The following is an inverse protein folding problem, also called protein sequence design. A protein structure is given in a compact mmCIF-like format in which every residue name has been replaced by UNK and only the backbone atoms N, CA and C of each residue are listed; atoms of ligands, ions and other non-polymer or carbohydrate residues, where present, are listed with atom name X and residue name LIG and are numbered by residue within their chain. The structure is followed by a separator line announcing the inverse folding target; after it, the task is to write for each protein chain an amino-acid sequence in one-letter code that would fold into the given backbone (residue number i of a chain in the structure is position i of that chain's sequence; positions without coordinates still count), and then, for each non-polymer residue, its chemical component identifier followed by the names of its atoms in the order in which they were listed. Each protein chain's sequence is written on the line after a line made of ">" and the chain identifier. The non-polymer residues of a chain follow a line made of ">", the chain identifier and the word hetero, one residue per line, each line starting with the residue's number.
data_IF_308392982620
#
_entry.id   IF_308392982620
#
_cell.length_a   1.000
_cell.length_b   1.000
_cell.length_c   1.000
_cell.angle_alpha   90.00
_cell.angle_beta   90.00
_cell.angle_gamma   90.00
#
_symmetry.space_group_name_H-M   'P 1'
#
loop_
_entity.id
_entity.type
_entity.pdbx_description
1 polymer ?
#
# COMPACT_ATOMS: atom_id res chain seq x y z
N UNK A 1 10.13 2.25 22.16
CA UNK A 1 9.25 1.81 21.98
C UNK A 1 9.50 1.92 21.44
N UNK A 2 9.31 1.80 21.32
CA UNK A 2 8.51 1.99 20.65
C UNK A 2 8.51 1.94 19.85
N UNK A 3 8.41 1.77 18.94
CA UNK A 3 7.93 2.17 18.79
C UNK A 3 7.64 1.83 17.71
N UNK A 4 8.82 1.70 18.63
CA UNK A 4 7.86 1.55 17.63
C UNK A 4 7.48 1.02 16.54
N UNK A 5 6.88 1.07 16.47
CA UNK A 5 5.84 0.21 15.17
C UNK A 5 5.69 1.68 14.91
N UNK A 6 6.17 2.45 14.96
CA UNK A 6 5.60 3.83 14.39
C UNK A 6 6.38 3.51 12.93
N UNK A 7 5.55 4.12 11.84
CA UNK A 7 6.40 4.20 10.72
C UNK A 7 7.00 5.53 10.58
N UNK A 8 7.86 5.82 10.77
CA UNK A 8 8.54 6.91 10.79
C UNK A 8 8.50 7.49 9.42
N UNK A 9 9.09 8.65 8.85
CA UNK A 9 9.15 9.01 7.70
C UNK A 9 10.44 8.21 6.95
N UNK A 10 11.65 8.01 7.57
CA UNK A 10 12.59 7.17 7.15
C UNK A 10 12.46 5.92 7.54
N UNK A 11 11.65 5.30 7.65
CA UNK A 11 11.56 4.04 7.86
C UNK A 11 10.37 3.30 6.35
N UNK A 12 9.50 4.65 5.97
CA UNK A 12 8.44 4.22 5.36
C UNK A 12 8.55 5.02 3.95
N UNK A 13 7.83 4.35 3.18
CA UNK A 13 7.96 5.10 1.50
C UNK A 13 6.51 5.19 1.29
N UNK A 14 6.06 6.43 0.92
CA UNK A 14 4.36 6.55 0.83
C UNK A 14 4.64 7.29 -0.25
N UNK A 15 3.61 7.23 -1.01
CA UNK A 15 3.24 8.29 -2.37
C UNK A 15 2.95 9.78 -1.87
N UNK A 16 3.50 10.42 -2.71
CA UNK A 16 3.37 11.86 -2.32
C UNK A 16 1.74 12.13 -2.21
N UNK A 17 1.52 12.82 -1.58
CA UNK A 17 -0.01 13.45 -1.26
C UNK A 17 -0.45 12.59 0.00
N UNK A 18 -0.15 11.29 0.44
CA UNK A 18 -0.78 10.92 1.11
C UNK A 18 -1.41 10.94 2.67
N UNK A 19 -0.67 12.31 3.04
CA UNK A 19 -1.39 13.11 3.92
C UNK A 19 -2.73 13.58 4.04
N UNK A 20 -2.75 13.97 2.68
CA UNK A 20 -4.48 14.15 2.32
C UNK A 20 -5.05 13.04 2.51
N UNK A 21 -4.99 11.68 2.06
CA UNK A 21 -5.41 10.49 1.90
C UNK A 21 -5.54 10.52 3.59
N UNK A 22 -4.73 10.50 4.55
CA UNK A 22 -4.95 9.72 5.71
C UNK A 22 -6.64 9.94 6.02
N UNK A 23 -7.24 8.92 6.89
CA UNK A 23 -8.14 8.96 7.43
C UNK A 23 -8.41 9.67 9.49
N UNK A 24 -9.25 10.69 9.35
CA UNK A 24 -9.10 10.86 10.69
C UNK A 24 -9.51 9.69 11.54
N UNK A 25 -9.91 9.03 12.78
CA UNK A 25 -10.72 8.05 13.59
C UNK A 25 -10.31 8.76 14.71
N UNK A 26 -11.72 8.96 15.29
CA UNK A 26 -12.36 9.46 16.81
C UNK A 26 -13.29 8.69 17.73
N UNK A 27 -13.19 7.90 18.66
CA UNK A 27 -14.33 7.25 19.19
C UNK A 27 -14.21 7.19 20.69
N UNK A 28 -15.09 6.44 20.95
CA UNK A 28 -15.25 6.22 22.37
C UNK A 28 -14.59 5.29 22.61
N UNK A 29 -14.15 3.99 21.99
CA UNK A 29 -13.22 3.01 22.16
C UNK A 29 -11.50 3.93 22.40
N UNK A 30 -11.41 4.88 22.18
CA UNK A 30 -10.31 5.47 22.16
C UNK A 30 -9.96 6.58 22.86
N UNK A 31 -11.03 6.49 24.12
CA UNK A 31 -11.15 7.64 25.05
C UNK A 31 -11.06 8.88 24.02
N UNK A 32 -11.88 9.32 23.19
CA UNK A 32 -11.88 9.98 22.44
C UNK A 32 -10.54 11.08 22.13
N UNK A 33 -9.71 9.86 21.92
CA UNK A 33 -8.84 10.33 20.91
C UNK A 33 -8.54 10.22 19.65
N UNK A 34 -7.85 11.22 19.13
CA UNK A 34 -7.91 11.25 17.58
C UNK A 34 -6.95 10.42 17.21
N UNK A 35 -6.99 9.71 15.83
CA UNK A 35 -5.81 8.96 15.53
C UNK A 35 -6.43 9.34 13.91
N UNK A 36 -5.20 9.01 13.46
CA UNK A 36 -4.93 8.79 11.79
C UNK A 36 -4.72 7.92 11.22
N UNK A 37 -5.30 7.09 10.45
CA UNK A 37 -4.90 5.59 9.57
C UNK A 37 -4.49 6.13 8.30
N UNK A 38 -3.66 5.39 7.78
CA UNK A 38 -3.37 5.44 6.48
C UNK A 38 -4.35 5.07 5.14
N UNK A 39 -4.16 5.89 4.35
CA UNK A 39 -5.41 5.19 3.22
C UNK A 39 -4.69 3.81 2.85
N UNK A 40 -5.48 2.84 2.57
CA UNK A 40 -5.15 1.30 2.42
C UNK A 40 -4.18 1.46 1.06
N UNK A 41 -4.27 2.18 0.41
CA UNK A 41 -3.95 1.87 -1.19
C UNK A 41 -2.11 2.95 -0.78
N UNK A 42 -2.31 3.88 -0.02
CA UNK A 42 -0.75 4.28 0.60
C UNK A 42 0.02 3.15 0.82
N UNK A 43 -0.82 2.67 1.73
CA UNK A 43 -0.13 1.27 2.80
C UNK A 43 0.25 0.30 1.94
N UNK A 44 -0.26 -0.20 0.77
CA UNK A 44 -0.18 -1.47 0.40
C UNK A 44 1.44 -0.41 -0.58
N UNK A 45 1.21 0.47 -1.14
CA UNK A 45 2.79 0.86 -2.18
C UNK A 45 3.49 1.23 -1.17
N UNK A 46 3.32 1.68 0.06
CA UNK A 46 4.47 1.39 1.28
C UNK A 46 5.22 -0.32 1.24
N UNK A 47 3.95 -1.05 1.55
CA UNK A 47 4.61 -2.78 1.75
C UNK A 47 5.14 -3.43 0.57
N UNK A 48 4.82 -2.25 -0.56
CA UNK A 48 5.21 -3.48 -1.72
C UNK A 48 6.41 -2.70 -2.43
N UNK A 49 7.01 -1.26 -1.93
CA UNK A 49 8.33 -0.60 -2.12
C UNK A 49 9.29 -1.99 -1.51
N UNK A 50 8.91 -1.94 0.04
CA UNK A 50 9.33 -2.47 0.90
C UNK A 50 9.80 -3.78 0.67
N UNK A 51 9.12 -4.47 -0.10
CA UNK A 51 9.29 -6.02 -1.60
C UNK A 51 9.45 -7.20 0.15
N UNK A 52 9.41 -6.98 1.06
CA UNK A 52 9.60 -8.68 1.62
C UNK A 52 8.76 -9.12 2.04
N UNK A 53 8.78 -10.83 2.28
CA UNK A 53 7.70 -11.76 1.89
C UNK A 53 7.19 -11.48 2.61
N UNK A 54 6.28 -10.82 3.95
CA UNK A 54 5.82 -10.68 4.44
C UNK A 54 4.82 -9.21 3.79
N UNK A 55 5.41 -8.61 3.08
CA UNK A 55 4.52 -7.37 2.74
C UNK A 55 4.62 -7.61 1.32
N UNK A 56 4.95 -8.98 0.49
CA UNK A 56 4.29 -9.38 -0.68
C UNK A 56 2.94 -10.19 -0.08
N UNK A 57 2.87 -10.81 1.03
CA UNK A 57 1.46 -11.60 1.11
C UNK A 57 0.85 -10.52 1.78
N UNK A 58 0.89 -9.36 1.91
CA UNK A 58 0.05 -8.42 2.96
C UNK A 58 -0.55 -7.74 1.87
N UNK A 59 0.22 -7.37 0.62
CA UNK A 59 -0.58 -6.50 -0.76
C UNK A 59 -0.80 -7.84 -1.57
N UNK A 60 -0.70 -8.88 -1.61
CA UNK A 60 -1.83 -9.63 -2.37
C UNK A 60 -2.79 -9.94 -1.81
N UNK A 61 -2.91 -10.22 -0.61
CA UNK A 61 -3.86 -10.01 0.31
C UNK A 61 -4.95 -8.97 -0.06
N UNK A 62 -4.67 -8.32 -0.07
CA UNK A 62 -5.35 -6.81 -0.39
C UNK A 62 -5.90 -6.85 -1.67
N UNK A 63 -5.21 -6.98 -2.54
CA UNK A 63 -5.50 -7.33 -4.29
C UNK A 63 -6.27 -7.98 -4.23
N UNK A 64 -6.30 -9.40 -3.41
CA UNK A 64 -7.30 -10.63 -3.60
C UNK A 64 -8.84 -10.39 -2.97
N UNK A 65 -8.64 -9.53 -2.17
CA UNK A 65 -9.74 -9.39 -1.07
C UNK A 65 -10.48 -7.75 -1.96
N UNK A 66 -10.20 -7.09 -3.16
CA UNK A 66 -10.67 -6.11 -3.20
C UNK A 66 -10.28 -4.80 -2.61
N UNK A 67 -9.68 -4.75 -1.66
CA UNK A 67 -8.70 -3.51 -0.90
C UNK A 67 -8.33 -2.69 -1.58
N UNK A 68 -7.79 -3.06 -2.69
CA UNK A 68 -6.70 -2.33 -3.60
C UNK A 68 -6.99 -2.44 -4.95
N UNK A 69 -7.33 -1.90 -5.78
CA UNK A 69 -7.25 -2.48 -7.16
C UNK A 69 -5.98 -2.25 -7.55
N UNK A 70 -5.91 -3.24 -8.37
CA UNK A 70 -4.37 -2.85 -9.57
C UNK A 70 -3.91 -1.19 -9.65
N UNK A 71 -4.87 -0.89 -10.79
CA UNK A 71 -4.90 0.44 -11.48
C UNK A 71 -4.89 1.35 -10.72
N UNK A 72 -5.82 1.37 -9.42
CA UNK A 72 -5.44 2.34 -8.26
C UNK A 72 -3.78 2.49 -7.73
N UNK A 73 -2.96 1.26 -7.65
CA UNK A 73 -1.62 1.04 -7.46
C UNK A 73 -1.10 1.39 -8.31
N UNK A 74 -1.06 1.34 -9.59
CA UNK A 74 -0.19 1.74 -10.64
C UNK A 74 -0.44 3.24 -11.03
N UNK A 75 -1.39 4.19 -10.58
CA UNK A 75 -1.54 5.60 -10.63
C UNK A 75 -0.75 6.35 -9.61
N UNK A 76 -0.30 5.06 -8.33
CA UNK A 76 0.54 5.74 -7.36
C UNK A 76 1.70 5.64 -7.70
N UNK A 77 2.47 4.98 -8.47
CA UNK A 77 3.77 4.71 -8.51
C UNK A 77 4.71 5.73 -8.94
N UNK A 78 4.06 6.58 -9.70
CA UNK A 78 4.98 8.09 -10.19
C UNK A 78 4.83 9.20 -9.02
N UNK A 79 4.20 8.86 -8.06
CA UNK A 79 4.02 9.60 -6.63
C UNK A 79 5.14 9.36 -5.40
N UNK A 80 5.63 7.76 -6.50
CA UNK A 80 6.55 7.25 -4.66
C UNK A 80 7.99 7.90 -5.32
N UNK A 81 8.56 8.19 -3.69
CA UNK A 81 9.97 8.77 -3.59
C UNK A 81 10.54 7.86 -4.47
N UNK A 82 10.98 6.91 -5.18
CA UNK A 82 11.68 6.15 -6.05
C UNK A 82 12.62 7.18 -7.44
N UNK A 83 13.54 6.60 -7.57
CA UNK A 83 14.37 6.93 -9.08
C UNK A 83 13.10 6.14 -9.97
N UNK A 84 13.58 6.13 -10.88
CA UNK A 84 12.46 5.76 -12.44
C UNK A 84 12.41 4.22 -12.80
N UNK A 85 13.81 3.39 -12.50
CA UNK A 85 14.27 2.04 -12.57
C UNK A 85 13.30 1.29 -11.43
N UNK A 86 13.59 1.85 -9.69
CA UNK A 86 12.53 1.22 -9.09
C UNK A 86 11.08 1.36 -9.36
N UNK A 87 10.07 2.75 -9.91
CA UNK A 87 8.78 2.98 -9.91
C UNK A 87 8.61 2.00 -11.28
N UNK A 88 9.68 1.32 -12.24
CA UNK A 88 9.54 0.62 -13.47
C UNK A 88 9.07 -0.70 -12.54
N UNK A 89 10.23 -1.48 -11.48
CA UNK A 89 10.21 -3.05 -11.07
C UNK A 89 8.85 -2.76 -10.35
N UNK A 90 8.26 -2.05 -9.57
CA UNK A 90 7.65 -1.63 -8.63
C UNK A 90 6.06 -1.88 -9.94
N UNK A 91 5.96 -1.44 -10.99
CA UNK A 91 4.23 -1.89 -11.48
C UNK A 91 4.98 -2.52 -12.05
N UNK A 92 5.92 -3.64 -12.65
CA UNK A 92 5.98 -4.65 -13.24
C UNK A 92 5.70 -5.90 -12.19
N UNK A 93 5.85 -5.55 -10.86
CA UNK A 93 5.62 -6.28 -9.40
C UNK A 93 4.03 -6.16 -9.34
N UNK A 94 3.52 -5.24 -9.36
CA UNK A 94 2.29 -4.86 -9.41
C UNK A 94 1.50 -5.70 -10.64
N UNK A 95 1.80 -6.01 -11.21
CA UNK A 95 0.95 -6.48 -12.36
C UNK A 95 1.10 -7.76 -12.66
N UNK A 96 2.99 -8.43 -12.31
CA UNK A 96 2.96 -9.68 -11.51
C UNK A 96 1.91 -10.01 -10.72
N UNK A 97 1.48 -9.91 -9.96
CA UNK A 97 0.60 -9.96 -8.39
C UNK A 97 -1.18 -10.17 -8.92
N UNK A 98 -1.12 -9.16 -9.56
CA UNK A 98 -2.62 -9.00 -10.36
C UNK A 98 -2.70 -10.16 -11.14
N UNK A 99 -1.81 -10.60 -12.32
CA UNK A 99 -1.96 -11.53 -12.78
C UNK A 99 -1.89 -13.10 -12.42
N UNK A 100 -1.39 -13.14 -11.36
CA UNK A 100 -1.17 -14.25 -10.62
C UNK A 100 -2.10 -15.06 -9.71
N UNK A 101 -3.61 -13.61 -9.65
CA UNK A 101 -4.01 -13.94 -8.41
C UNK A 101 -5.42 -14.11 -9.49
N UNK A 102 -5.29 -13.58 -11.19
CA UNK A 102 -5.89 -13.88 -11.67
C UNK A 102 -6.24 -15.83 -12.47
N UNK A 103 -4.72 -15.69 -12.18
CA UNK A 103 -4.55 -17.08 -12.78
C UNK A 103 -5.03 -18.49 -11.73
N UNK A 104 -4.96 -17.52 -10.25
CA UNK A 104 -5.53 -18.84 -9.17
C UNK A 104 -7.28 -18.40 -9.35
N UNK A 105 -7.81 -18.01 -10.09
CA UNK A 105 -9.53 -17.85 -10.27
C UNK A 105 -9.67 -16.97 -9.47
N UNK A 106 -9.06 -15.80 -8.96
CA UNK A 106 -9.51 -14.59 -8.30
C UNK A 106 -10.15 -13.73 -9.03
N UNK A 107 -11.06 -12.86 -9.01
CA UNK A 107 -11.59 -11.80 -9.93
C UNK A 107 -10.55 -10.70 -9.51
N UNK A 108 -9.58 -10.30 -10.17
CA UNK A 108 -8.81 -9.15 -9.84
C UNK A 108 -9.28 -8.91 -11.23
N UNK A 109 -9.34 -7.31 -11.43
CA UNK A 109 -9.17 -6.50 -12.45
C UNK A 109 -7.71 -6.46 -13.30
N UNK A 110 -7.71 -5.80 -14.04
CA UNK A 110 -6.95 -5.59 -15.21
C UNK A 110 -6.70 -4.73 -15.40
N UNK A 111 -4.98 -4.10 -14.82
CA UNK A 111 -4.82 -2.63 -14.88
C UNK A 111 -4.03 -2.09 -16.21
#
# INVERSE_FOLDING_TARGET
>A
MAHAQGVGPETAILPGGWLQRVHRVQSRNTNDRVGYCLAVADLFMSKAAAGRDKDREFCMALLQHAYVNPAQALELVPHMPLVESEQRRLRATIRRWARSLREAGHDVPDA
#
